data_IF_080718228789
#
_entry.id   IF_080718228789
#
_cell.length_a   1.000
_cell.length_b   1.000
_cell.length_c   1.000
_cell.angle_alpha   90.00
_cell.angle_beta   90.00
_cell.angle_gamma   90.00
#
_symmetry.space_group_name_H-M   'P 1'
#
loop_
_entity.id
_entity.type
_entity.pdbx_description
1 polymer ?
#
# COMPACT_ATOMS: atom_id res chain seq x y z
N UNK A 1 -8.99 15.96 8.37
CA UNK A 1 -8.28 14.40 8.10
C UNK A 1 -7.24 14.61 7.13
N UNK A 2 -6.11 13.61 7.38
CA UNK A 2 -4.61 13.84 6.70
C UNK A 2 -4.78 13.58 5.26
N UNK A 3 -5.45 12.99 4.48
CA UNK A 3 -6.10 12.73 3.24
C UNK A 3 -6.64 14.17 2.65
N UNK A 4 -7.14 14.87 3.21
CA UNK A 4 -8.15 15.67 2.32
C UNK A 4 -7.13 17.24 1.68
N UNK A 5 -5.97 17.54 1.94
CA UNK A 5 -5.19 18.26 1.86
C UNK A 5 -4.28 18.12 0.95
N UNK A 6 -3.31 18.80 0.15
CA UNK A 6 -2.73 19.01 -1.30
C UNK A 6 -1.94 19.25 -0.22
N UNK A 7 -0.28 18.81 -0.31
CA UNK A 7 0.69 19.29 0.04
C UNK A 7 1.52 20.46 -0.64
N UNK A 8 0.85 20.52 -1.63
CA UNK A 8 1.26 21.88 -2.93
C UNK A 8 0.53 22.33 -3.43
N UNK A 9 0.65 23.45 -4.31
CA UNK A 9 -0.79 24.22 -5.16
C UNK A 9 -0.76 23.09 -6.23
N UNK A 10 -2.31 22.69 -6.04
CA UNK A 10 -2.95 22.10 -7.05
C UNK A 10 -2.38 22.24 -8.84
N UNK A 11 -2.38 23.33 -9.33
CA UNK A 11 -1.89 23.92 -10.37
C UNK A 11 -0.03 23.25 -10.67
N UNK A 12 0.50 22.89 -10.03
CA UNK A 12 1.70 22.10 -9.84
C UNK A 12 2.13 20.90 -9.90
N UNK A 13 0.59 20.01 -9.73
CA UNK A 13 0.34 18.49 -9.24
C UNK A 13 0.08 18.24 -11.16
N UNK A 14 0.59 17.10 -11.62
CA UNK A 14 0.34 16.58 -12.67
C UNK A 14 -1.31 15.77 -12.13
N UNK A 15 -1.91 15.90 -13.71
CA UNK A 15 -2.93 14.78 -13.71
C UNK A 15 -2.87 13.25 -12.95
N UNK A 16 -1.59 12.87 -12.83
CA UNK A 16 -1.35 11.41 -12.74
C UNK A 16 -1.17 11.55 -11.08
N UNK A 17 -0.43 12.58 -10.31
CA UNK A 17 -0.60 13.02 -8.85
C UNK A 17 -1.47 13.06 -8.77
N UNK A 18 -2.71 14.04 -8.85
CA UNK A 18 -3.83 14.37 -8.75
C UNK A 18 -4.55 13.21 -8.67
N UNK A 19 -4.56 11.82 -9.38
CA UNK A 19 -5.23 10.73 -9.67
C UNK A 19 -4.75 9.69 -8.17
N UNK A 20 -3.48 9.84 -8.21
CA UNK A 20 -2.98 9.13 -7.20
C UNK A 20 -3.05 9.69 -6.03
N UNK A 21 -3.51 10.65 -5.61
CA UNK A 21 -4.04 11.35 -4.24
C UNK A 21 -5.64 11.01 -4.26
N UNK A 22 -6.30 10.94 -5.00
CA UNK A 22 -7.69 10.59 -4.86
C UNK A 22 -7.68 9.28 -4.73
N UNK A 23 -6.98 8.31 -5.12
CA UNK A 23 -7.02 6.97 -4.68
C UNK A 23 -6.56 6.64 -3.55
N UNK A 24 -5.14 7.62 -2.85
CA UNK A 24 -4.25 7.21 -1.49
C UNK A 24 -5.29 7.69 -0.26
N UNK A 25 -5.77 9.27 -0.93
CA UNK A 25 -6.88 9.35 0.27
C UNK A 25 -8.46 8.73 0.58
N UNK A 26 -8.91 8.16 -0.64
CA UNK A 26 -9.91 7.12 -0.22
C UNK A 26 -9.09 5.67 0.23
N UNK A 27 -8.09 5.18 -0.01
CA UNK A 27 -7.57 3.81 0.66
C UNK A 27 -7.51 4.23 2.45
N UNK A 28 -6.86 5.39 2.52
CA UNK A 28 -6.54 5.73 3.85
C UNK A 28 -8.08 5.97 5.06
N UNK A 29 -9.10 6.47 3.94
CA UNK A 29 -10.54 6.63 4.49
C UNK A 29 -11.02 5.31 5.01
N UNK A 30 -10.98 4.71 3.91
CA UNK A 30 -11.51 3.12 4.52
C UNK A 30 -10.83 2.10 5.47
N UNK A 31 -9.49 2.47 5.26
CA UNK A 31 -8.88 2.02 6.63
C UNK A 31 -8.72 2.82 7.72
N UNK A 32 -8.87 4.05 7.57
CA UNK A 32 -9.24 4.67 8.73
C UNK A 32 -10.71 4.14 9.45
N UNK A 33 -11.66 3.69 8.90
CA UNK A 33 -12.95 3.11 8.74
C UNK A 33 -13.01 1.32 9.14
N UNK A 34 -12.05 0.78 8.68
CA UNK A 34 -12.16 -0.34 9.04
C UNK A 34 -11.65 -0.49 10.74
N UNK A 35 -10.06 0.09 10.99
CA UNK A 35 -10.20 0.55 12.27
C UNK A 35 -11.04 0.89 13.18
N UNK A 36 -12.05 1.87 12.81
CA UNK A 36 -12.97 2.74 14.10
C UNK A 36 -14.10 1.67 13.89
N UNK A 37 -14.36 1.29 12.85
CA UNK A 37 -15.51 0.04 13.03
C UNK A 37 -15.38 -0.99 13.93
N UNK A 38 -13.79 -1.50 13.76
CA UNK A 38 -13.22 -2.25 14.68
C UNK A 38 -13.94 -2.12 16.00
N UNK A 39 -13.09 -0.99 16.41
CA UNK A 39 -12.94 -0.40 18.09
C UNK A 39 -14.23 -0.24 18.54
N UNK A 40 -15.13 0.04 17.95
CA UNK A 40 -16.83 0.17 17.65
C UNK A 40 -17.75 -0.71 18.18
N UNK A 41 -17.37 -1.55 17.45
CA UNK A 41 -17.75 -3.09 17.28
C UNK A 41 -16.94 -3.64 19.10
N UNK A 42 -16.20 -3.62 19.07
CA UNK A 42 -15.67 -4.70 20.38
C UNK A 42 -16.20 -4.08 21.44
N UNK A 43 -16.18 -2.50 21.72
CA UNK A 43 -16.92 -1.62 22.39
C UNK A 43 -18.15 -2.02 22.88
N UNK A 44 -18.65 -2.34 21.73
CA UNK A 44 -20.70 -2.39 21.49
C UNK A 44 -21.70 -3.12 22.61
N UNK A 45 -22.03 -2.35 23.03
CA UNK A 45 -23.38 -4.01 23.92
C UNK A 45 -24.23 -3.96 23.37
N UNK A 46 -24.75 -3.90 22.25
CA UNK A 46 -25.94 -4.01 21.66
C UNK A 46 -25.51 -4.94 20.14
N UNK A 47 -26.15 -6.65 20.68
CA UNK A 47 -25.86 -6.83 19.86
C UNK A 47 -25.91 -6.94 18.26
N UNK A 48 -27.13 -6.03 17.88
CA UNK A 48 -27.26 -5.82 16.95
C UNK A 48 -26.63 -4.71 15.87
N UNK A 49 -26.82 -4.06 16.69
CA UNK A 49 -25.66 -3.12 15.88
C UNK A 49 -24.22 -3.00 16.20
N UNK A 50 -23.57 -4.49 16.92
CA UNK A 50 -22.14 -5.05 16.50
C UNK A 50 -22.51 -5.49 15.43
N UNK A 51 -23.30 -6.26 15.18
CA UNK A 51 -23.11 -7.13 13.65
C UNK A 51 -23.06 -6.09 12.86
N UNK A 52 -24.01 -4.78 12.65
CA UNK A 52 -24.08 -4.09 11.78
C UNK A 52 -22.46 -2.87 11.43
N UNK A 53 -22.13 -3.09 12.34
CA UNK A 53 -20.43 -2.33 12.71
C UNK A 53 -19.48 -2.98 11.92
N UNK A 54 -19.72 -4.48 12.42
CA UNK A 54 -18.44 -5.49 11.66
C UNK A 54 -19.18 -6.13 10.43
N UNK A 55 -20.58 -5.89 9.79
CA UNK A 55 -20.71 -5.65 8.32
C UNK A 55 -19.89 -4.79 7.50
N UNK A 56 -20.16 -3.55 7.79
CA UNK A 56 -19.61 -1.82 7.58
C UNK A 56 -18.24 -2.16 7.13
N UNK A 57 -17.76 -2.53 8.19
CA UNK A 57 -15.96 -2.78 8.35
C UNK A 57 -15.63 -3.61 7.32
N UNK A 58 -16.15 -5.23 7.01
CA UNK A 58 -15.91 -6.07 6.06
C UNK A 58 -16.35 -5.62 4.82
N UNK A 59 -17.05 -4.37 4.23
CA UNK A 59 -17.23 -3.80 3.28
C UNK A 59 -16.00 -3.22 2.91
N UNK A 60 -15.33 -1.84 3.65
CA UNK A 60 -14.55 -1.15 3.78
C UNK A 60 -13.33 -1.83 3.42
N UNK A 61 -12.69 -3.26 4.12
CA UNK A 61 -11.99 -3.98 3.81
C UNK A 61 -12.07 -4.50 2.28
N UNK A 62 -13.44 -4.39 1.71
CA UNK A 62 -13.40 -4.53 0.31
C UNK A 62 -12.93 -3.46 -0.82
N UNK A 63 -13.24 -2.08 -0.39
CA UNK A 63 -13.27 -1.08 -1.11
C UNK A 63 -12.48 -0.71 -1.12
N UNK A 64 -10.87 -1.04 0.10
CA UNK A 64 -9.71 -0.98 0.10
C UNK A 64 -8.84 -1.51 -0.68
N UNK A 65 -8.91 -2.75 -1.04
CA UNK A 65 -8.71 -3.64 -1.55
C UNK A 65 -9.19 -3.26 -3.08
N UNK A 66 -10.01 -2.88 -3.27
CA UNK A 66 -10.30 -2.38 -5.06
C UNK A 66 -9.71 -1.17 -5.44
N UNK A 67 -9.52 0.03 -4.58
CA UNK A 67 -8.33 0.82 -4.91
C UNK A 67 -6.99 0.72 -4.61
N UNK A 68 -6.99 -0.35 -3.54
CA UNK A 68 -5.32 -1.20 -3.63
C UNK A 68 -4.77 -1.47 -5.29
N UNK A 69 -5.79 -2.22 -5.71
CA UNK A 69 -5.81 -2.67 -7.00
C UNK A 69 -5.61 -1.69 -8.24
N UNK A 70 -6.33 -0.50 -8.40
CA UNK A 70 -6.26 0.14 -8.97
C UNK A 70 -4.92 1.22 -8.93
N UNK A 71 -4.32 1.21 -8.23
CA UNK A 71 -2.99 1.99 -7.52
C UNK A 71 -1.74 0.97 -8.04
N UNK A 72 -2.30 -0.35 -7.35
CA UNK A 72 -1.29 -1.89 -8.26
C UNK A 72 -1.00 -1.31 -9.89
N UNK A 73 -2.33 -1.08 -10.21
CA UNK A 73 -2.08 -1.02 -12.33
C UNK A 73 -1.36 0.09 -12.30
N UNK A 74 -1.67 1.06 -11.86
CA UNK A 74 -1.36 2.57 -12.25
C UNK A 74 -0.07 3.35 -11.92
N UNK A 75 0.77 2.88 -10.86
CA UNK A 75 1.79 2.96 -10.06
C UNK A 75 2.61 2.18 -10.35
N UNK A 76 3.96 1.96 -10.79
CA UNK A 76 4.73 0.86 -10.91
C UNK A 76 5.72 0.73 -10.09
N UNK A 77 6.00 1.84 -8.85
CA UNK A 77 6.13 1.61 -7.11
C UNK A 77 5.16 0.12 -6.17
N UNK A 78 4.11 0.86 -6.37
CA UNK A 78 3.02 0.16 -5.69
C UNK A 78 2.98 -1.46 -6.50
N UNK A 79 3.34 -1.18 -7.40
CA UNK A 79 2.98 -2.70 -8.64
C UNK A 79 4.51 -3.47 -7.65
N UNK A 80 5.43 -2.86 -7.83
CA UNK A 80 6.81 -3.73 -7.24
C UNK A 80 6.81 -4.15 -6.24
N UNK A 81 6.56 -3.47 -5.04
CA UNK A 81 6.14 -3.58 -4.07
C UNK A 81 4.95 -4.16 -3.20
N UNK A 82 3.76 -4.55 -4.07
CA UNK A 82 2.74 -5.27 -3.80
C UNK A 82 3.37 -7.22 -4.46
N UNK A 83 4.35 -6.92 -5.51
CA UNK A 83 4.88 -7.90 -5.74
C UNK A 83 5.54 -8.88 -4.98
N UNK A 84 6.60 -8.16 -3.98
CA UNK A 84 7.43 -8.08 -3.13
C UNK A 84 7.03 -8.71 -2.27
N UNK A 85 5.86 -8.16 -1.35
CA UNK A 85 5.43 -8.74 0.00
C UNK A 85 4.24 -9.42 0.22
N UNK A 86 3.22 -9.18 -1.17
CA UNK A 86 2.09 -9.37 -0.75
C UNK A 86 2.12 -11.46 -1.17
N UNK A 87 1.60 -12.35 -0.59
CA UNK A 87 1.35 -13.46 -0.26
C UNK A 87 2.81 -14.36 -0.35
N UNK A 88 3.57 -13.76 0.62
CA UNK A 88 4.48 -14.41 0.93
C UNK A 88 4.33 -14.84 2.21
N UNK A 89 5.49 -16.08 2.81
CA UNK A 89 5.39 -16.64 4.02
C UNK A 89 7.05 -16.50 4.83
N UNK A 90 6.70 -16.01 6.05
CA UNK A 90 7.70 -16.14 7.04
C UNK A 90 8.00 -14.36 7.12
N UNK A 91 9.18 -14.20 7.84
CA UNK A 91 9.42 -13.26 8.36
C UNK A 91 9.20 -11.70 7.12
N UNK A 92 8.19 -10.59 7.21
CA UNK A 92 8.19 -9.83 5.97
C UNK A 92 8.87 -8.71 5.95
N UNK A 93 9.87 -8.77 7.17
CA UNK A 93 11.24 -7.85 6.91
C UNK A 93 12.42 -8.79 5.80
N UNK A 94 12.58 -9.85 6.34
CA UNK A 94 13.60 -10.72 5.21
C UNK A 94 12.75 -11.07 4.14
N UNK A 95 11.82 -10.76 3.26
CA UNK A 95 11.04 -10.92 2.05
C UNK A 95 12.14 -10.47 1.00
N UNK A 96 12.63 -9.16 1.33
CA UNK A 96 13.35 -8.48 0.59
C UNK A 96 14.70 -9.03 0.19
N UNK A 97 15.35 -9.75 0.76
CA UNK A 97 16.61 -10.18 0.73
C UNK A 97 16.13 -12.06 -0.21
N UNK A 98 15.50 -12.19 -0.31
CA UNK A 98 14.85 -13.59 -1.01
C UNK A 98 14.50 -13.21 -2.17
N UNK A 99 13.46 -11.58 -2.23
CA UNK A 99 13.30 -11.56 -3.83
C UNK A 99 14.05 -11.17 -4.55
N UNK A 100 15.39 -10.58 -3.50
CA UNK A 100 16.31 -9.92 -4.11
C UNK A 100 17.86 -10.90 -4.75
N UNK A 101 17.81 -12.17 -4.11
CA UNK A 101 18.88 -12.77 -3.54
C UNK A 101 18.41 -14.33 -4.53
N UNK A 102 18.84 -14.30 -5.82
CA UNK A 102 19.01 -15.44 -6.97
C UNK A 102 18.89 -15.12 -8.14
N UNK A 103 20.79 -14.66 -8.15
CA UNK A 103 20.88 -13.79 -9.29
C UNK A 103 22.40 -14.55 -9.18
N UNK A 104 22.61 -16.22 -9.20
CA UNK A 104 23.87 -16.28 -9.68
C UNK A 104 24.36 -17.32 -11.05
N UNK A 105 24.37 -16.54 -12.20
CA UNK A 105 25.14 -16.80 -13.21
C UNK A 105 24.33 -17.41 -14.62
N UNK A 106 24.12 -17.11 -15.64
CA UNK A 106 24.55 -16.78 -17.14
C UNK A 106 24.44 -15.90 -17.48
N UNK A 107 25.12 -14.99 -17.76
CA UNK A 107 25.67 -14.42 -19.46
C UNK A 107 24.45 -13.95 -20.19
N UNK A 108 25.06 -12.69 -20.38
CA UNK A 108 24.29 -11.94 -21.51
C UNK A 108 24.31 -10.33 -21.48
N UNK A 109 25.35 -10.10 -22.19
CA UNK A 109 25.34 -8.11 -22.53
C UNK A 109 24.02 -7.48 -22.44
N UNK A 110 23.89 -6.71 -21.75
CA UNK A 110 22.75 -5.70 -22.53
C UNK A 110 22.43 -4.39 -21.78
N UNK A 111 23.03 -3.09 -22.02
CA UNK A 111 22.68 -1.81 -21.25
C UNK A 111 21.12 -2.08 -20.62
N UNK A 112 20.79 -0.45 -19.61
CA UNK A 112 19.48 0.05 -19.62
C UNK A 112 19.03 0.06 -18.47
N UNK A 113 19.10 1.30 -17.92
CA UNK A 113 18.23 1.65 -16.84
C UNK A 113 18.55 1.50 -15.55
N UNK A 114 19.41 2.59 -14.39
CA UNK A 114 19.40 2.73 -13.24
C UNK A 114 18.48 3.74 -13.24
N UNK A 115 17.37 2.71 -12.49
CA UNK A 115 16.33 3.02 -11.68
C UNK A 115 17.50 2.99 -9.55
N UNK A 116 17.65 4.26 -9.57
CA UNK A 116 18.50 4.17 -8.00
C UNK A 116 16.91 4.01 -6.66
N UNK A 117 16.48 2.24 -6.66
CA UNK A 117 15.69 1.93 -6.32
C UNK A 117 15.64 2.55 -4.69
N UNK A 118 14.57 3.43 -4.34
CA UNK A 118 14.13 3.62 -2.90
C UNK A 118 14.45 2.62 -1.66
N UNK A 119 15.47 1.96 -1.64
CA UNK A 119 15.22 0.56 -0.57
C UNK A 119 15.47 1.32 0.40
N UNK A 120 14.71 0.70 1.84
CA UNK A 120 15.16 0.96 3.29
C UNK A 120 16.33 -0.16 3.30
N UNK A 121 17.25 -1.31 2.72
CA UNK A 121 17.69 -2.39 2.78
C UNK A 121 19.60 -1.24 2.46
N UNK A 122 19.25 0.02 1.56
CA UNK A 122 20.75 0.67 1.61
C UNK A 122 20.84 1.61 2.70
N UNK A 123 19.77 1.86 3.55
CA UNK A 123 20.35 3.07 4.66
C UNK A 123 21.30 2.04 5.32
N UNK A 124 20.64 0.34 5.91
CA UNK A 124 21.94 -0.12 6.79
C UNK A 124 23.33 -0.49 6.63
N UNK A 125 23.41 -0.47 5.61
CA UNK A 125 24.80 -0.69 4.95
C UNK A 125 25.42 1.02 4.77
N UNK A 126 25.46 2.09 5.13
CA UNK A 126 26.06 3.32 5.48
C UNK A 126 26.19 3.48 7.01
N UNK A 127 26.56 2.67 8.00
CA UNK A 127 26.87 2.61 9.05
C UNK A 127 28.32 2.87 9.56
#
# INVERSE_FOLDING_TARGET
MAGEVLHAPREKLSRHTLALHHAISSLMEELEAVDWYRQRADDCEDDELREILLHNMREEIEHAMMTLEWLRRNDGDFAEQIKTYLFTEGPITEVEESATGSGDDKGGNGEGGGGDGLTIGRMKKRR
#
